data_IF_935098526724
#
_entry.id   IF_935098526724
#
_cell.length_a   1.000
_cell.length_b   1.000
_cell.length_c   1.000
_cell.angle_alpha   90.00
_cell.angle_beta   90.00
_cell.angle_gamma   90.00
#
_symmetry.space_group_name_H-M   'P 1'
#
loop_
_entity.id
_entity.type
_entity.pdbx_description
1 polymer ?
#
# COMPACT_ATOMS: atom_id res chain seq x y z
N UNK A 1 -15.75 12.23 20.18
CA UNK A 1 -15.22 12.91 19.33
C UNK A 1 -15.30 12.27 18.27
N UNK A 2 -15.60 13.01 17.04
CA UNK A 2 -16.53 12.96 16.00
C UNK A 2 -15.68 11.89 14.93
N UNK A 3 -16.03 11.24 13.96
CA UNK A 3 -15.67 9.89 13.18
C UNK A 3 -14.61 10.62 12.18
N UNK A 4 -14.59 12.05 11.75
CA UNK A 4 -13.84 12.69 10.81
C UNK A 4 -12.80 13.37 11.32
N UNK A 5 -13.08 13.35 12.67
CA UNK A 5 -11.83 14.22 13.73
C UNK A 5 -10.85 12.59 13.77
N UNK A 6 -10.88 11.90 14.11
CA UNK A 6 -10.75 10.60 14.18
C UNK A 6 -9.80 10.38 12.91
N UNK A 7 -10.27 10.00 11.90
CA UNK A 7 -9.98 9.73 10.34
C UNK A 7 -8.91 11.13 10.29
N UNK A 8 -9.03 12.47 10.27
CA UNK A 8 -8.12 13.16 10.60
C UNK A 8 -6.77 12.99 10.62
N UNK A 9 -6.46 12.77 11.80
CA UNK A 9 -5.49 12.61 12.80
C UNK A 9 -4.56 11.43 12.67
N UNK A 10 -4.57 10.33 11.80
CA UNK A 10 -4.07 8.98 11.65
C UNK A 10 -3.18 9.25 10.88
N UNK A 11 -2.60 10.23 9.67
CA UNK A 11 -1.52 10.55 9.51
C UNK A 11 -0.81 11.25 9.74
N UNK A 12 -1.18 11.77 11.04
CA UNK A 12 -0.37 13.40 11.41
C UNK A 12 0.83 12.47 12.24
N UNK A 13 1.82 13.01 11.91
CA UNK A 13 3.11 12.30 12.42
C UNK A 13 3.55 10.85 12.45
N UNK A 14 3.08 10.04 11.34
CA UNK A 14 3.08 8.99 10.59
C UNK A 14 4.09 9.57 10.05
N UNK A 15 4.96 8.68 9.27
CA UNK A 15 5.90 8.59 7.96
C UNK A 15 5.44 9.37 6.96
N UNK A 16 3.97 8.73 6.74
CA UNK A 16 3.99 9.67 5.29
C UNK A 16 2.94 11.02 5.30
N UNK A 17 3.27 11.65 6.37
CA UNK A 17 3.07 12.70 6.88
C UNK A 17 4.22 13.78 6.02
N UNK A 18 5.24 13.40 5.51
CA UNK A 18 6.62 13.67 5.18
C UNK A 18 6.60 13.59 3.83
N UNK A 19 5.94 13.94 2.86
CA UNK A 19 6.02 13.43 1.52
C UNK A 19 7.58 13.37 0.58
N UNK A 20 8.50 14.38 1.28
CA UNK A 20 9.61 14.86 0.71
C UNK A 20 10.77 13.70 1.28
N UNK A 21 10.19 12.47 2.04
CA UNK A 21 10.55 11.73 2.20
C UNK A 21 10.90 10.34 1.27
N UNK A 22 9.68 10.26 0.29
CA UNK A 22 9.70 9.48 -0.68
C UNK A 22 10.84 9.78 -1.74
N UNK A 23 11.12 10.99 -1.92
CA UNK A 23 12.07 11.42 -2.96
C UNK A 23 13.36 11.62 -2.25
N UNK A 24 14.07 11.03 -1.06
CA UNK A 24 15.71 10.79 -1.00
C UNK A 24 16.45 9.50 -1.99
N UNK A 25 17.30 10.00 -1.57
CA UNK A 25 18.44 8.63 -2.48
C UNK A 25 18.42 7.62 -1.50
N UNK A 26 17.16 6.81 -2.13
CA UNK A 26 17.59 5.14 -1.35
C UNK A 26 17.82 4.09 -2.35
N UNK A 27 18.78 3.18 -1.80
CA UNK A 27 19.56 3.10 -2.54
C UNK A 27 18.51 1.37 -2.45
N UNK A 28 17.55 1.26 -2.06
CA UNK A 28 16.69 0.05 -1.93
C UNK A 28 15.53 1.09 -2.02
N UNK A 29 14.23 -0.16 -2.05
CA UNK A 29 12.87 -0.08 -2.01
C UNK A 29 12.77 0.31 -0.47
N UNK A 30 11.32 0.76 -0.12
CA UNK A 30 10.55 1.23 0.93
C UNK A 30 9.12 1.12 1.01
N UNK A 31 9.07 0.31 2.28
CA UNK A 31 7.13 0.06 2.31
C UNK A 31 7.15 0.98 3.68
N UNK A 32 6.63 1.80 3.35
CA UNK A 32 5.87 2.95 4.44
C UNK A 32 4.60 2.47 4.91
N UNK A 33 4.82 2.46 6.28
CA UNK A 33 3.05 1.70 6.89
C UNK A 33 2.23 3.27 6.72
N UNK A 34 0.82 3.50 6.76
CA UNK A 34 0.49 4.55 6.84
C UNK A 34 -0.13 4.73 8.36
N UNK A 35 0.21 3.63 9.21
CA UNK A 35 -0.43 3.77 10.33
C UNK A 35 0.87 2.81 11.19
N UNK A 36 1.79 3.12 11.64
CA UNK A 36 3.12 2.11 12.47
C UNK A 36 2.56 1.53 13.75
N UNK A 37 1.48 2.23 14.20
CA UNK A 37 1.33 1.85 15.80
C UNK A 37 -0.13 1.30 15.86
N UNK A 38 -0.90 0.44 15.59
CA UNK A 38 -2.17 -0.27 16.28
C UNK A 38 -3.00 0.27 16.63
N UNK A 39 -2.70 0.71 18.14
CA UNK A 39 -3.25 1.44 19.43
C UNK A 39 -4.13 2.74 18.80
N UNK A 40 -3.20 3.43 17.73
CA UNK A 40 -4.01 4.62 16.55
C UNK A 40 -5.40 4.29 15.52
N UNK A 41 -5.39 2.88 15.32
CA UNK A 41 -6.52 1.95 14.72
C UNK A 41 -7.70 1.97 15.80
N UNK A 42 -7.42 1.55 17.28
CA UNK A 42 -8.43 1.56 18.75
C UNK A 42 -9.52 2.06 18.36
N UNK A 43 -9.91 3.50 18.17
CA UNK A 43 -11.14 4.53 18.08
C UNK A 43 -11.47 4.23 16.65
N UNK A 44 -10.90 4.05 15.57
CA UNK A 44 -11.38 3.82 14.44
C UNK A 44 -11.95 2.31 14.53
N UNK A 45 -11.38 1.52 15.04
CA UNK A 45 -11.89 0.22 14.92
C UNK A 45 -13.11 -0.25 15.66
N UNK A 46 -12.67 0.47 16.86
CA UNK A 46 -14.08 0.46 17.48
C UNK A 46 -15.58 1.51 16.38
N UNK A 47 -15.41 1.70 15.83
CA UNK A 47 -16.52 2.37 15.52
C UNK A 47 -16.83 1.89 13.95
N UNK A 48 -15.79 1.49 13.09
CA UNK A 48 -16.05 1.42 11.80
C UNK A 48 -16.23 -0.12 11.77
N UNK A 49 -15.34 -1.11 12.78
CA UNK A 49 -15.74 -2.47 12.62
C UNK A 49 -14.11 -2.63 11.51
N UNK A 50 -13.61 -4.35 11.42
CA UNK A 50 -12.12 -4.26 10.89
C UNK A 50 -12.67 -4.41 8.99
N UNK A 51 -13.74 -4.59 8.83
CA UNK A 51 -13.89 -4.29 7.65
C UNK A 51 -13.69 -3.24 6.79
N UNK A 52 -14.36 -2.50 7.20
CA UNK A 52 -14.75 -0.97 6.96
C UNK A 52 -13.40 0.00 7.19
N UNK A 53 -12.61 -0.43 8.58
CA UNK A 53 -11.65 0.48 8.66
C UNK A 53 -10.17 -0.34 7.78
N UNK A 54 -10.33 -1.61 7.17
CA UNK A 54 -9.60 -1.67 6.06
C UNK A 54 -9.62 -0.98 5.15
N UNK A 55 -10.87 -0.54 4.58
CA UNK A 55 -10.74 -0.24 3.65
C UNK A 55 -11.04 1.68 3.60
N UNK A 56 -11.04 1.98 4.79
CA UNK A 56 -11.02 2.97 4.89
C UNK A 56 -9.25 3.98 4.98
N UNK A 57 -8.45 2.45 5.57
CA UNK A 57 -7.04 2.27 5.43
C UNK A 57 -6.57 2.78 4.18
N UNK A 58 -6.99 1.60 3.31
CA UNK A 58 -6.77 1.64 1.73
C UNK A 58 -7.15 3.12 0.97
N UNK A 59 -8.25 3.50 1.30
CA UNK A 59 -8.44 4.90 0.82
C UNK A 59 -7.28 5.93 1.08
N UNK A 60 -7.05 6.03 2.37
CA UNK A 60 -5.69 6.76 2.81
C UNK A 60 -4.25 6.67 1.78
N UNK A 61 -4.18 4.89 1.98
CA UNK A 61 -2.70 4.55 1.13
C UNK A 61 -3.48 5.35 -0.08
N UNK A 62 -4.36 5.70 -1.14
CA UNK A 62 -5.28 5.84 -2.30
C UNK A 62 -4.08 7.79 -2.43
N UNK A 63 -4.86 7.99 -1.50
CA UNK A 63 -4.70 9.27 -1.03
C UNK A 63 -2.71 9.60 -0.65
N UNK A 64 -2.39 9.08 -0.08
CA UNK A 64 -0.83 9.47 -0.13
C UNK A 64 -0.06 8.92 -1.62
N UNK A 65 -0.51 7.76 -2.22
CA UNK A 65 -0.17 7.75 -3.60
C UNK A 65 0.05 8.43 -4.41
N UNK A 66 -1.28 9.15 -4.54
CA UNK A 66 -1.69 9.90 -5.75
C UNK A 66 -0.55 11.59 -5.46
N UNK A 67 -0.23 11.39 -3.99
CA UNK A 67 -0.23 12.50 -3.74
C UNK A 67 1.93 12.44 -3.98
N UNK A 68 2.02 11.40 -3.76
CA UNK A 68 3.49 11.05 -4.21
C UNK A 68 3.83 11.46 -5.32
N UNK A 69 2.45 10.76 -6.44
CA UNK A 69 2.77 10.68 -7.72
C UNK A 69 2.93 11.96 -8.23
N UNK A 70 1.96 13.05 -7.50
CA UNK A 70 1.66 14.38 -8.28
C UNK A 70 3.05 14.94 -8.10
N UNK A 71 3.60 14.80 -6.60
CA UNK A 71 4.80 15.64 -6.03
C UNK A 71 6.16 15.31 -6.74
N UNK A 72 5.99 14.20 -7.11
CA UNK A 72 7.09 13.16 -8.50
C UNK A 72 7.27 14.18 -9.72
N UNK A 73 6.05 14.19 -10.67
CA UNK A 73 5.85 14.47 -11.75
C UNK A 73 6.07 16.44 -11.39
N UNK A 74 6.15 16.95 -10.61
CA UNK A 74 6.31 18.67 -10.69
C UNK A 74 7.71 18.86 -10.13
N UNK A 75 8.14 17.59 -9.49
CA UNK A 75 10.32 17.87 -9.16
C UNK A 75 10.52 17.28 -10.45
N UNK A 76 10.25 16.39 -11.19
CA UNK A 76 10.91 15.76 -12.35
C UNK A 76 9.81 15.72 -13.52
N UNK A 77 9.59 16.45 -14.27
CA UNK A 77 8.81 16.60 -15.33
C UNK A 77 8.95 15.69 -16.88
N UNK A 78 10.73 15.36 -16.39
CA UNK A 78 10.74 13.96 -17.36
C UNK A 78 10.20 12.60 -16.73
N UNK A 79 9.97 12.51 -16.04
CA UNK A 79 9.59 11.67 -14.94
C UNK A 79 10.56 11.07 -14.55
N UNK A 80 10.53 11.13 -12.85
CA UNK A 80 10.91 10.53 -11.41
C UNK A 80 10.43 8.71 -12.27
N UNK A 81 11.62 8.20 -12.50
CA UNK A 81 11.52 6.77 -12.42
C UNK A 81 11.29 6.39 -11.49
N UNK A 82 9.63 5.79 -10.70
CA UNK A 82 9.32 5.57 -9.77
C UNK A 82 8.55 3.90 -9.70
N UNK A 83 8.32 3.37 -9.08
CA UNK A 83 7.54 2.33 -8.89
C UNK A 83 6.58 2.41 -7.71
N UNK A 84 5.14 2.82 -7.96
CA UNK A 84 4.54 2.93 -6.48
C UNK A 84 3.27 1.56 -6.96
N UNK A 85 3.26 1.35 -5.48
CA UNK A 85 1.95 0.17 -5.47
C UNK A 85 1.22 0.47 -4.10
N UNK A 86 0.73 -0.45 -3.66
CA UNK A 86 0.39 -0.98 -2.14
C UNK A 86 0.49 -2.05 -1.94
N UNK A 87 1.43 -2.42 -0.56
CA UNK A 87 1.64 -3.73 -0.26
C UNK A 87 1.05 -4.18 0.91
N UNK A 88 0.62 -5.43 0.86
CA UNK A 88 -0.21 -6.00 2.54
C UNK A 88 0.85 -7.32 2.59
N UNK A 89 1.19 -7.42 3.82
CA UNK A 89 2.22 -8.48 4.55
C UNK A 89 1.65 -8.87 5.87
N UNK A 90 0.91 -8.21 6.35
CA UNK A 90 0.31 -8.50 8.14
C UNK A 90 -0.38 -9.44 7.40
N UNK A 91 -0.59 -10.52 7.25
CA UNK A 91 -1.97 -11.48 7.16
C UNK A 91 -1.76 -12.19 8.60
N UNK A 92 -1.14 -12.36 9.02
CA UNK A 92 -1.73 -12.73 10.88
C UNK A 92 -2.33 -12.00 11.76
N UNK A 93 -2.25 -10.35 11.67
CA UNK A 93 -3.55 -10.00 11.94
C UNK A 93 -4.47 -9.87 11.61
N UNK A 94 -4.74 -10.05 10.34
CA UNK A 94 -5.74 -10.17 9.72
C UNK A 94 -6.61 -11.58 9.83
N UNK A 95 -6.16 -12.29 10.23
CA UNK A 95 -6.52 -14.06 10.54
C UNK A 95 -6.62 -13.64 12.23
N UNK A 96 -6.30 -12.59 12.92
CA UNK A 96 -6.54 -12.69 14.35
C UNK A 96 -7.23 -11.39 14.70
N UNK A 97 -7.67 -10.43 14.01
CA UNK A 97 -8.21 -8.80 14.38
C UNK A 97 -9.31 -8.52 12.95
N UNK A 98 -9.10 -9.50 11.73
CA UNK A 98 -9.75 -8.80 10.65
C UNK A 98 -9.69 -7.76 10.07
N UNK A 99 -8.10 -7.18 10.22
CA UNK A 99 -7.52 -6.32 9.85
C UNK A 99 -6.95 -6.53 8.98
N UNK A 100 -6.92 -5.53 7.79
CA UNK A 100 -5.87 -5.44 6.28
C UNK A 100 -4.73 -4.60 6.65
N UNK A 101 -3.65 -4.07 7.20
CA UNK A 101 -2.79 -3.32 6.95
C UNK A 101 -2.09 -2.66 5.83
N UNK A 102 -2.84 -1.87 4.85
CA UNK A 102 -2.19 -1.68 3.48
C UNK A 102 -1.32 -0.50 3.78
N UNK A 103 0.18 -0.99 3.45
CA UNK A 103 1.14 -0.15 2.61
C UNK A 103 1.64 0.52 1.71
N UNK A 104 2.20 1.95 1.82
CA UNK A 104 2.56 2.69 0.28
C UNK A 104 4.18 1.74 -0.25
N UNK A 105 4.08 1.33 -1.18
CA UNK A 105 5.28 0.54 -1.53
C UNK A 105 6.22 1.53 -2.72
N UNK A 106 6.93 2.08 -2.21
CA UNK A 106 7.82 2.49 -3.22
C UNK A 106 9.34 2.19 -3.63
N UNK A 107 10.00 2.65 -4.62
CA UNK A 107 11.21 1.79 -5.65
C UNK A 107 11.61 3.16 -6.68
N UNK A 108 12.76 3.85 -6.03
CA UNK A 108 13.00 4.60 -6.57
C UNK A 108 13.57 4.15 -8.03
N UNK A 109 14.31 4.36 -9.24
CA UNK A 109 14.90 4.20 -10.15
C UNK A 109 14.59 3.46 -11.28
N UNK A 110 14.86 3.39 -12.30
CA UNK A 110 14.94 2.00 -13.25
C UNK A 110 14.69 0.93 -12.48
N UNK A 111 15.73 0.92 -11.31
CA UNK A 111 15.47 -0.57 -11.36
C UNK A 111 13.89 -0.93 -10.74
N UNK A 112 13.25 0.11 -10.21
CA UNK A 112 11.70 0.00 -9.51
C UNK A 112 11.17 0.02 -10.97
N UNK A 113 11.10 0.66 -11.56
CA UNK A 113 10.46 0.29 -13.19
C UNK A 113 10.24 -1.01 -13.47
N UNK A 114 11.59 -1.58 -13.78
CA UNK A 114 12.00 -3.13 -13.90
C UNK A 114 11.98 -4.13 -12.92
N UNK A 115 11.73 -3.77 -11.98
CA UNK A 115 10.52 -4.51 -10.78
C UNK A 115 9.22 -4.80 -11.03
N UNK A 116 8.48 -3.40 -11.34
CA UNK A 116 7.14 -3.06 -11.16
C UNK A 116 7.16 -4.34 -12.91
N UNK A 117 7.45 -3.77 -13.62
CA UNK A 117 7.49 -4.56 -14.98
C UNK A 117 7.28 -6.03 -14.63
N UNK A 118 8.08 -6.86 -14.11
CA UNK A 118 8.53 -7.95 -13.60
C UNK A 118 6.98 -8.32 -12.98
N UNK A 119 6.82 -7.94 -11.84
CA UNK A 119 5.50 -7.78 -11.16
C UNK A 119 3.98 -7.88 -12.09
N UNK A 120 4.20 -7.10 -12.52
CA UNK A 120 2.92 -7.19 -13.66
C UNK A 120 2.47 -8.25 -14.64
N UNK A 121 3.65 -8.59 -15.24
CA UNK A 121 4.15 -9.99 -16.14
C UNK A 121 3.54 -11.06 -15.15
N UNK A 122 4.28 -11.30 -14.19
CA UNK A 122 3.86 -12.44 -12.82
C UNK A 122 2.50 -12.40 -12.68
N UNK A 123 1.60 -11.42 -12.29
CA UNK A 123 0.27 -11.24 -11.97
C UNK A 123 -0.90 -11.89 -12.79
N UNK A 124 -0.43 -12.67 -13.51
CA UNK A 124 -1.05 -13.20 -14.72
C UNK A 124 -1.11 -14.41 -14.43
N UNK A 125 -1.16 -15.09 -13.13
CA UNK A 125 -1.09 -16.53 -12.86
C UNK A 125 -1.29 -17.22 -11.69
N UNK A 126 -1.68 -16.42 -10.36
CA UNK A 126 -1.62 -16.49 -9.41
C UNK A 126 -3.24 -16.23 -8.76
N UNK A 127 -3.70 -16.88 -7.95
CA UNK A 127 -4.93 -16.35 -7.15
C UNK A 127 -4.61 -17.44 -5.34
N UNK A 128 -4.53 -16.72 -4.55
CA UNK A 128 -4.52 -17.41 -3.28
C UNK A 128 -5.60 -16.42 -2.28
N UNK A 129 -5.78 -17.22 -1.51
CA UNK A 129 -6.60 -16.52 -0.33
C UNK A 129 -6.58 -15.18 0.16
N UNK A 130 -5.02 -14.92 0.20
CA UNK A 130 -4.35 -13.60 0.71
C UNK A 130 -4.40 -12.43 -0.59
N UNK A 131 -4.44 -12.57 -1.98
CA UNK A 131 -4.94 -12.30 -2.82
C UNK A 131 -6.54 -11.90 -3.03
N UNK A 132 -7.48 -13.14 -2.84
CA UNK A 132 -8.93 -12.51 -2.07
C UNK A 132 -9.31 -11.98 -1.20
N UNK A 133 -8.66 -11.77 -0.37
CA UNK A 133 -9.09 -10.94 1.03
C UNK A 133 -8.79 -9.41 0.42
N UNK A 134 -7.23 -9.38 0.18
CA UNK A 134 -6.45 -8.25 -0.11
C UNK A 134 -7.78 -7.36 -1.59
N UNK A 135 -8.23 -8.51 -2.13
CA UNK A 135 -9.42 -8.02 -3.57
C UNK A 135 -10.54 -7.66 -2.57
N UNK A 136 -11.08 -8.15 -2.15
CA UNK A 136 -12.20 -7.73 -1.11
C UNK A 136 -12.16 -6.74 -0.54
N UNK A 137 -11.01 -6.09 0.05
CA UNK A 137 -10.65 -5.15 0.91
C UNK A 137 -10.90 -3.98 -0.50
N UNK A 138 -10.49 -3.81 -1.74
CA UNK A 138 -10.48 -3.36 -2.54
C UNK A 138 -11.97 -2.80 -2.97
N UNK A 139 -12.54 -4.30 -3.27
CA UNK A 139 -13.95 -3.81 -3.98
C UNK A 139 -15.03 -3.40 -2.69
N UNK A 140 -15.13 -3.33 -1.43
CA UNK A 140 -15.30 -2.53 0.02
C UNK A 140 -14.88 -0.87 -0.60
N UNK A 141 -13.74 -0.61 -0.59
CA UNK A 141 -13.44 0.30 -0.96
C UNK A 141 -14.04 1.32 -2.64
N UNK A 142 -14.34 0.13 -3.19
CA UNK A 142 -15.40 0.70 -4.67
C UNK A 142 -13.93 0.96 -5.30
N UNK A 143 -12.69 0.38 -5.34
CA UNK A 143 -11.73 0.61 -5.99
C UNK A 143 -10.67 -0.32 -6.48
N UNK A 144 -11.41 -1.84 -6.50
CA UNK A 144 -11.08 -2.81 -7.34
C UNK A 144 -10.57 -2.45 -9.04
N UNK A 145 -11.58 -1.82 -9.54
CA UNK A 145 -11.06 -1.41 -11.05
C UNK A 145 -10.00 -0.36 -10.96
N UNK A 146 -9.09 -0.79 -11.70
CA UNK A 146 -7.87 0.47 -11.62
C UNK A 146 -6.54 -0.83 -11.36
N UNK A 147 -6.47 -2.03 -10.64
CA UNK A 147 -5.65 -2.70 -9.88
C UNK A 147 -5.35 -3.86 -10.71
N UNK A 148 -4.42 -4.42 -10.42
CA UNK A 148 -3.77 -5.61 -10.67
C UNK A 148 -3.14 -6.23 -9.48
N UNK A 149 -3.46 -7.44 -9.21
CA UNK A 149 -3.01 -8.10 -8.12
C UNK A 149 -1.72 -9.21 -8.25
N UNK A 150 -0.82 -9.48 -7.66
CA UNK A 150 0.45 -10.15 -7.75
C UNK A 150 0.62 -10.29 -6.01
N UNK A 151 0.94 -11.99 -5.83
CA UNK A 151 1.91 -12.04 -4.49
C UNK A 151 2.97 -12.26 -5.30
N UNK A 152 3.81 -12.23 -3.96
CA UNK A 152 5.14 -12.48 -3.87
C UNK A 152 5.68 -13.42 -2.66
N UNK A 153 5.98 -14.25 -2.60
CA UNK A 153 6.40 -15.50 -1.57
C UNK A 153 8.10 -15.04 -1.54
N UNK A 154 8.52 -15.24 -0.28
CA UNK A 154 10.23 -14.80 0.02
C UNK A 154 10.36 -15.98 1.45
N UNK A 155 11.22 -16.82 1.29
CA UNK A 155 11.60 -17.48 2.19
C UNK A 155 11.90 -16.39 3.15
N UNK A 156 11.32 -16.61 4.85
CA UNK A 156 12.00 -15.98 6.00
C UNK A 156 13.06 -16.31 6.78
N UNK A 157 13.02 -16.60 7.91
CA UNK A 157 13.96 -16.95 9.55
C UNK A 157 13.30 -18.52 8.99
N UNK A 158 13.82 -19.74 9.30
CA UNK A 158 13.40 -20.89 9.47
C UNK A 158 11.85 -21.00 10.19
N UNK A 159 10.66 -21.67 8.88
CA UNK A 159 9.28 -22.07 9.59
C UNK A 159 8.85 -20.87 8.99
N UNK A 160 9.19 -19.35 8.87
CA UNK A 160 8.03 -18.18 8.06
C UNK A 160 8.27 -17.70 6.85
N UNK A 161 7.32 -18.11 6.26
CA UNK A 161 7.19 -17.76 4.58
C UNK A 161 6.62 -16.33 4.53
N UNK A 162 7.29 -15.01 4.06
CA UNK A 162 6.62 -13.51 4.29
C UNK A 162 5.83 -13.61 3.01
N UNK A 163 4.76 -13.93 3.07
CA UNK A 163 3.53 -13.50 2.04
C UNK A 163 3.44 -12.07 1.81
N UNK A 164 3.46 -11.59 0.59
CA UNK A 164 3.33 -9.75 0.42
C UNK A 164 2.81 -9.95 -0.96
N UNK A 165 1.36 -9.12 -0.50
CA UNK A 165 0.29 -8.98 -2.08
C UNK A 165 0.69 -7.80 -2.31
N UNK A 166 1.00 -7.47 -3.60
CA UNK A 166 1.06 -5.79 -4.12
C UNK A 166 -0.30 -6.04 -4.94
N UNK A 167 -0.94 -4.84 -4.31
CA UNK A 167 -1.86 -4.10 -5.36
C UNK A 167 -1.41 -2.95 -6.44
N UNK A 168 -0.93 -3.01 -7.62
CA UNK A 168 -0.38 -2.58 -8.51
C UNK A 168 -1.53 -1.67 -9.80
N UNK A 169 -1.25 -0.27 -9.28
CA UNK A 169 -2.36 0.40 -10.07
C UNK A 169 -1.82 0.37 -11.81
N UNK A 170 -2.84 -0.04 -12.34
CA UNK A 170 -3.18 0.00 -14.09
C UNK A 170 -2.59 0.36 -14.78
N UNK A 171 -2.54 2.47 -14.63
CA UNK A 171 -2.27 3.32 -15.14
C UNK A 171 -1.59 4.04 -14.20
N UNK A 172 -0.94 3.78 -13.23
CA UNK A 172 -0.02 4.45 -12.53
C UNK A 172 1.50 4.58 -13.00
N UNK A 173 2.33 3.71 -13.29
CA UNK A 173 3.78 3.85 -13.79
C UNK A 173 3.59 4.10 -15.18
N UNK A 174 2.76 4.81 -15.50
CA UNK A 174 3.23 5.22 -17.11
C UNK A 174 4.18 6.53 -17.09
N UNK A 175 4.95 6.82 -17.43
CA UNK A 175 5.61 8.40 -17.05
C UNK A 175 4.42 9.63 -17.58
N UNK A 176 4.71 10.44 -16.83
CA UNK A 176 4.41 11.77 -17.09
C UNK A 176 5.20 12.20 -18.07
#
# INVERSE_FOLDING_TARGET
MKLSALCSQLLSGEACDDIDSFFLDIDDFEEVPIVSRLRRLDGVLERLGPRWTSAYLLSLCMHVLATVRIAGCTRDPAGAKMFLALSFTDFELHAEEGVLLPNVFYYPGSEGITFGNRCREKCRRNTSTEIDAVRSVFEDAGLLAGFRFCESRTDGPPGYEVVRVYAIPAHANEAC
#
